data_IF_783624855475
#
_entry.id   IF_783624855475
#
_cell.length_a   1.000
_cell.length_b   1.000
_cell.length_c   1.000
_cell.angle_alpha   90.00
_cell.angle_beta   90.00
_cell.angle_gamma   90.00
#
_symmetry.space_group_name_H-M   'P 1'
#
loop_
_entity.id
_entity.type
_entity.pdbx_description
1 polymer ?
#
# COMPACT_ATOMS: atom_id res chain seq x y z
N UNK A 1 19.48 -27.77 6.59
CA UNK A 1 20.73 -28.12 6.86
C UNK A 1 20.57 -26.62 7.98
N UNK A 2 21.17 -27.57 8.96
CA UNK A 2 21.62 -26.99 10.70
C UNK A 2 21.50 -25.40 10.75
N UNK A 3 20.80 -24.65 11.37
CA UNK A 3 21.27 -23.33 12.28
C UNK A 3 22.67 -23.27 13.06
N UNK A 4 22.95 -22.19 12.71
CA UNK A 4 23.98 -21.78 14.03
C UNK A 4 23.64 -20.41 14.31
N UNK A 5 23.24 -20.33 15.44
CA UNK A 5 23.49 -19.34 16.55
C UNK A 5 24.54 -18.77 16.95
N UNK A 6 24.97 -17.19 16.68
CA UNK A 6 25.52 -16.30 17.27
C UNK A 6 25.28 -15.27 17.64
N UNK A 7 25.33 -15.04 19.28
CA UNK A 7 25.13 -13.85 19.73
C UNK A 7 25.64 -13.60 20.74
N UNK A 8 26.13 -12.79 21.89
CA UNK A 8 26.14 -11.23 21.50
C UNK A 8 27.87 -11.25 22.45
N UNK A 9 28.09 -9.71 22.13
CA UNK A 9 29.17 -8.73 23.12
C UNK A 9 30.80 -9.31 22.66
N UNK A 10 31.38 -8.11 22.17
CA UNK A 10 32.76 -7.81 22.71
C UNK A 10 32.79 -6.54 21.83
N UNK A 11 32.81 -5.54 22.86
CA UNK A 11 33.35 -4.14 23.36
C UNK A 11 34.10 -3.67 22.23
N UNK A 12 34.67 -2.23 22.20
CA UNK A 12 34.27 -1.00 22.89
C UNK A 12 34.69 0.31 21.60
N UNK A 13 34.10 1.49 22.40
CA UNK A 13 35.14 2.72 21.86
C UNK A 13 34.48 4.06 20.70
N UNK A 14 33.24 4.78 21.87
CA UNK A 14 33.18 5.91 21.32
C UNK A 14 34.48 6.94 21.63
N UNK A 15 35.20 7.64 20.62
CA UNK A 15 35.77 8.69 20.76
C UNK A 15 35.09 9.67 20.99
N UNK A 16 35.29 10.50 21.69
CA UNK A 16 34.99 11.80 22.51
C UNK A 16 35.46 12.65 21.40
N UNK A 17 33.81 14.02 21.37
CA UNK A 17 33.44 14.90 20.55
C UNK A 17 34.60 16.43 20.77
N UNK A 18 35.16 17.17 19.31
CA UNK A 18 35.65 17.99 19.63
C UNK A 18 35.01 19.57 19.77
N UNK A 19 35.29 20.05 21.09
CA UNK A 19 34.58 21.62 21.28
C UNK A 19 35.91 22.14 20.71
N UNK A 20 35.37 23.18 19.61
CA UNK A 20 35.46 24.50 19.72
C UNK A 20 35.32 25.31 18.28
N UNK A 21 34.89 26.83 18.34
CA UNK A 21 34.37 27.13 17.19
C UNK A 21 35.17 28.35 16.48
N UNK A 22 35.12 28.38 14.90
CA UNK A 22 36.10 29.27 14.55
C UNK A 22 35.51 29.49 13.28
N UNK A 23 35.00 31.37 13.55
CA UNK A 23 34.09 31.69 12.89
C UNK A 23 35.03 31.97 11.30
N UNK A 24 33.75 32.22 10.61
CA UNK A 24 34.34 33.38 9.08
C UNK A 24 33.08 33.47 8.27
N UNK A 25 33.03 34.53 8.16
CA UNK A 25 31.94 35.41 7.47
C UNK A 25 32.72 35.51 6.28
N UNK A 26 31.54 34.86 4.75
CA UNK A 26 31.71 35.29 3.69
C UNK A 26 31.18 34.41 2.96
N UNK A 27 29.40 35.16 2.75
CA UNK A 27 29.11 36.53 1.76
C UNK A 27 29.24 35.36 0.68
N UNK A 28 27.68 34.86 0.12
CA UNK A 28 27.10 34.67 -1.50
C UNK A 28 25.60 34.98 -1.00
N UNK A 29 24.77 36.20 -1.89
CA UNK A 29 23.51 36.04 -2.12
C UNK A 29 23.44 35.12 -3.53
N UNK A 30 23.17 34.06 -3.31
CA UNK A 30 22.17 33.06 -4.13
C UNK A 30 20.84 33.52 -4.33
N UNK A 31 20.28 34.25 -4.95
CA UNK A 31 18.65 33.94 -4.91
C UNK A 31 18.31 32.77 -5.56
N UNK A 32 17.84 31.97 -4.72
CA UNK A 32 16.82 30.88 -5.04
C UNK A 32 15.67 31.17 -5.73
N UNK A 33 15.49 31.08 -7.25
CA UNK A 33 14.27 30.71 -8.04
C UNK A 33 13.83 29.58 -7.28
N UNK A 34 12.88 29.78 -6.19
CA UNK A 34 11.66 29.05 -6.29
C UNK A 34 11.12 28.49 -7.54
N UNK A 35 11.73 27.25 -7.88
CA UNK A 35 10.48 26.79 -9.30
C UNK A 35 9.60 26.42 -8.53
N UNK A 36 8.08 27.31 -9.04
CA UNK A 36 6.62 27.18 -9.04
C UNK A 36 6.54 25.47 -8.68
N UNK A 37 6.14 25.10 -8.12
CA UNK A 37 5.96 23.23 -8.29
C UNK A 37 4.48 23.47 -8.95
N UNK A 38 4.63 22.69 -10.06
CA UNK A 38 3.96 22.68 -11.29
C UNK A 38 2.38 22.12 -10.51
N UNK A 39 1.14 22.58 -10.95
CA UNK A 39 -0.40 22.21 -11.35
C UNK A 39 -0.06 21.04 -9.79
N UNK A 40 -1.20 21.64 -9.00
CA UNK A 40 -2.39 20.65 -8.22
C UNK A 40 -2.80 20.32 -9.07
N UNK A 41 -2.35 18.97 -9.31
CA UNK A 41 -3.65 17.61 -9.88
C UNK A 41 -4.83 18.10 -8.97
N UNK A 42 -5.86 17.51 -10.42
CA UNK A 42 -7.27 17.36 -9.95
C UNK A 42 -7.63 16.37 -9.20
N UNK A 43 -8.20 16.24 -7.83
CA UNK A 43 -8.32 14.81 -7.31
C UNK A 43 -9.19 14.38 -8.23
N UNK A 44 -9.86 14.50 -8.80
CA UNK A 44 -10.74 13.93 -9.73
C UNK A 44 -10.35 12.66 -10.81
N UNK A 45 -8.86 13.06 -11.26
CA UNK A 45 -8.64 12.26 -12.25
C UNK A 45 -7.85 10.88 -12.16
N UNK A 46 -8.51 10.10 -12.20
CA UNK A 46 -8.44 8.74 -12.40
C UNK A 46 -7.75 8.26 -13.70
N UNK A 47 -6.22 8.20 -13.60
CA UNK A 47 -5.40 7.98 -14.29
C UNK A 47 -5.41 6.43 -14.38
N UNK A 48 -6.75 5.62 -14.94
CA UNK A 48 -6.26 4.18 -15.19
C UNK A 48 -5.07 3.35 -15.38
N UNK A 49 -4.79 2.62 -14.34
CA UNK A 49 -3.39 2.39 -14.47
C UNK A 49 -3.12 1.00 -15.36
N UNK A 50 -2.42 0.85 -16.23
CA UNK A 50 -2.50 -0.39 -16.88
C UNK A 50 -1.72 -1.70 -16.70
N UNK A 51 -1.70 -2.42 -16.14
CA UNK A 51 -0.99 -3.98 -16.16
C UNK A 51 -1.64 -5.14 -16.63
N UNK A 52 -1.58 -6.13 -15.78
CA UNK A 52 -1.48 -7.17 -16.91
C UNK A 52 -1.81 -8.56 -15.35
N UNK A 53 -2.80 -9.09 -16.17
CA UNK A 53 -3.38 -10.20 -15.00
C UNK A 53 -3.61 -11.65 -16.03
N UNK A 54 -3.13 -13.07 -15.25
CA UNK A 54 -3.69 -14.13 -15.86
C UNK A 54 -4.69 -14.18 -16.30
N UNK A 55 -5.11 -14.41 -17.75
CA UNK A 55 -6.14 -14.85 -18.80
C UNK A 55 -7.20 -14.88 -18.00
N UNK A 56 -7.73 -15.61 -17.03
CA UNK A 56 -8.24 -16.87 -16.15
C UNK A 56 -9.48 -15.43 -15.41
N UNK A 57 -8.14 -14.41 -15.03
CA UNK A 57 -8.46 -13.24 -13.58
C UNK A 57 -8.82 -12.32 -14.55
N UNK A 58 -8.80 -12.12 -16.14
CA UNK A 58 -9.38 -10.64 -16.71
C UNK A 58 -10.73 -10.69 -17.04
N UNK A 59 -11.48 -10.47 -15.82
CA UNK A 59 -12.55 -9.70 -16.42
C UNK A 59 -12.70 -8.57 -15.67
N UNK A 60 -14.15 -7.52 -16.65
CA UNK A 60 -14.21 -6.10 -15.96
C UNK A 60 -14.80 -6.51 -14.18
N UNK A 61 -14.71 -5.88 -13.29
CA UNK A 61 -15.45 -5.91 -11.94
C UNK A 61 -14.42 -6.80 -11.52
N UNK A 62 -13.78 -7.40 -11.58
CA UNK A 62 -12.82 -8.64 -11.26
C UNK A 62 -11.52 -7.90 -10.31
N UNK A 63 -11.64 -8.01 -8.98
CA UNK A 63 -10.71 -7.77 -7.68
C UNK A 63 -9.52 -8.62 -7.15
N UNK A 64 -8.54 -8.30 -7.65
CA UNK A 64 -7.05 -8.72 -6.82
C UNK A 64 -5.94 -7.47 -5.62
N UNK A 65 -5.40 -8.66 -4.84
CA UNK A 65 -4.43 -7.80 -4.23
C UNK A 65 -2.81 -8.16 -5.06
N UNK A 66 -2.22 -7.10 -5.32
CA UNK A 66 -0.80 -7.31 -5.33
C UNK A 66 0.25 -7.80 -4.75
N UNK A 67 0.85 -9.19 -4.90
CA UNK A 67 1.69 -9.85 -4.15
C UNK A 67 3.13 -9.73 -4.64
N UNK A 68 3.45 -8.68 -5.33
CA UNK A 68 4.78 -8.33 -5.64
C UNK A 68 5.52 -9.09 -6.97
N UNK A 69 6.59 -8.74 -7.30
CA UNK A 69 7.70 -9.81 -8.07
C UNK A 69 7.29 -11.14 -7.76
N UNK A 70 7.46 -12.38 -8.57
CA UNK A 70 7.58 -13.63 -8.52
C UNK A 70 9.05 -14.22 -8.77
N UNK A 71 9.77 -14.92 -8.73
CA UNK A 71 11.15 -15.43 -9.13
C UNK A 71 10.85 -15.77 -11.24
N UNK A 72 10.21 -16.29 -11.58
CA UNK A 72 9.85 -16.03 -12.83
C UNK A 72 9.71 -14.87 -13.42
N UNK A 73 9.25 -13.52 -12.75
CA UNK A 73 9.05 -12.06 -13.39
C UNK A 73 10.65 -12.06 -13.74
N UNK A 74 11.85 -12.71 -13.35
CA UNK A 74 12.92 -11.96 -13.21
C UNK A 74 13.26 -12.10 -15.33
N UNK A 75 13.15 -13.17 -15.76
CA UNK A 75 13.57 -13.31 -16.91
C UNK A 75 12.09 -12.61 -18.20
N UNK A 76 11.30 -12.08 -17.46
CA UNK A 76 10.04 -11.43 -18.17
C UNK A 76 10.11 -9.99 -18.90
N UNK A 77 10.07 -9.47 -20.01
CA UNK A 77 10.11 -9.02 -20.78
C UNK A 77 9.08 -7.80 -20.90
N UNK A 78 7.98 -8.17 -19.96
CA UNK A 78 7.29 -7.17 -20.08
C UNK A 78 6.72 -6.85 -18.21
N UNK A 79 7.84 -7.84 -17.64
CA UNK A 79 7.66 -7.01 -16.31
C UNK A 79 7.30 -5.68 -15.76
N UNK A 80 7.86 -4.64 -16.38
CA UNK A 80 7.95 -3.13 -15.67
C UNK A 80 6.00 -2.79 -15.55
N UNK A 81 5.58 -3.32 -16.69
CA UNK A 81 4.33 -2.74 -16.57
C UNK A 81 3.19 -3.51 -15.81
N UNK A 82 3.63 -5.40 -15.91
CA UNK A 82 3.12 -6.09 -14.78
C UNK A 82 3.16 -5.79 -12.96
N UNK A 83 4.68 -4.95 -12.45
CA UNK A 83 5.00 -4.94 -11.69
C UNK A 83 4.81 -2.80 -10.85
N UNK A 84 4.13 -2.55 -11.20
CA UNK A 84 4.00 -1.30 -11.05
C UNK A 84 2.99 -0.71 -10.07
N UNK A 85 2.41 -1.85 -9.66
CA UNK A 85 0.98 -1.75 -8.47
C UNK A 85 2.13 -1.81 -7.08
N UNK A 86 1.52 -0.92 -5.70
CA UNK A 86 1.84 -0.97 -5.00
C UNK A 86 1.29 -2.58 -4.22
N UNK A 87 2.50 -2.72 -2.93
CA UNK A 87 2.35 -3.93 -2.85
C UNK A 87 1.48 -4.25 -1.59
N UNK A 88 0.39 -5.17 -1.80
CA UNK A 88 -0.81 -5.54 -0.70
C UNK A 88 -1.96 -4.50 -0.95
N UNK A 89 -1.73 -3.68 -1.92
CA UNK A 89 -2.76 -2.44 -2.16
C UNK A 89 -4.16 -4.07 -3.27
N UNK A 90 -5.21 -3.37 -2.78
CA UNK A 90 -6.20 -4.13 -3.94
C UNK A 90 -6.75 -3.31 -4.66
N UNK A 91 -7.08 -3.95 -6.34
CA UNK A 91 -6.98 -3.54 -7.14
C UNK A 91 -8.70 -4.01 -8.43
N UNK A 92 -9.29 -2.92 -9.01
CA UNK A 92 -10.31 -3.76 -9.80
C UNK A 92 -10.28 -3.51 -11.22
N UNK A 93 -10.42 -4.24 -11.68
CA UNK A 93 -10.34 -4.45 -13.25
C UNK A 93 -11.55 -3.61 -13.94
N UNK A 94 -11.09 -1.90 -14.45
CA UNK A 94 -11.84 -1.14 -15.37
C UNK A 94 -12.35 -1.36 -16.51
N UNK A 95 -11.70 -2.17 -17.10
CA UNK A 95 -11.58 -2.59 -18.91
C UNK A 95 -10.37 -3.82 -19.15
N UNK A 96 -10.77 -4.74 -20.17
CA UNK A 96 -9.97 -5.74 -20.46
C UNK A 96 -9.52 -5.27 -22.02
N UNK A 97 -8.12 -5.07 -22.60
CA UNK A 97 -7.92 -4.72 -23.71
C UNK A 97 -7.79 -6.25 -24.33
N UNK A 98 -7.81 -6.44 -25.52
CA UNK A 98 -7.15 -7.21 -26.57
C UNK A 98 -5.83 -7.57 -27.31
N UNK A 99 -5.10 -7.42 -25.72
CA UNK A 99 -3.63 -7.68 -25.92
C UNK A 99 -2.96 -8.78 -25.26
N UNK A 100 -2.64 -9.67 -25.10
CA UNK A 100 -1.90 -10.95 -24.21
C UNK A 100 -0.27 -11.01 -24.38
N UNK A 101 0.12 -11.31 -23.48
CA UNK A 101 1.46 -11.95 -23.35
C UNK A 101 1.78 -12.78 -23.37
N UNK A 102 2.49 -13.89 -23.24
CA UNK A 102 3.32 -15.02 -22.30
C UNK A 102 3.61 -14.77 -21.23
N UNK A 103 3.52 -15.90 -20.19
CA UNK A 103 3.48 -15.71 -18.90
C UNK A 103 3.74 -16.71 -18.19
N UNK A 104 5.30 -17.09 -17.65
CA UNK A 104 5.70 -18.17 -16.97
C UNK A 104 4.73 -18.47 -15.60
N UNK A 105 4.19 -17.23 -14.92
CA UNK A 105 3.38 -17.37 -13.82
C UNK A 105 2.02 -18.40 -13.91
N UNK A 106 1.42 -17.58 -15.24
CA UNK A 106 -0.17 -17.58 -14.92
C UNK A 106 -0.83 -18.38 -16.36
N UNK A 107 -0.48 -19.75 -16.24
CA UNK A 107 -1.14 -20.57 -17.13
C UNK A 107 -1.01 -20.48 -18.77
N UNK A 108 0.77 -19.96 -18.89
CA UNK A 108 0.92 -19.29 -20.32
C UNK A 108 1.06 -18.39 -20.91
N UNK A 109 -0.28 -17.51 -20.24
CA UNK A 109 -0.81 -16.34 -20.81
C UNK A 109 -1.60 -14.98 -19.36
N UNK A 110 -0.64 -13.55 -20.08
CA UNK A 110 -1.50 -12.40 -19.19
C UNK A 110 -1.78 -11.95 -20.03
N UNK A 111 -3.57 -11.39 -19.52
CA UNK A 111 -4.01 -10.20 -20.37
C UNK A 111 -3.41 -8.62 -19.93
N UNK A 112 -3.54 -8.20 -21.11
CA UNK A 112 -3.68 -6.21 -20.76
C UNK A 112 -4.78 -5.77 -19.92
N UNK A 113 -4.42 -5.06 -18.71
CA UNK A 113 -5.96 -4.86 -18.41
C UNK A 113 -5.71 -3.77 -17.77
N UNK A 114 -6.49 -2.57 -17.67
CA UNK A 114 -6.31 -1.09 -16.98
C UNK A 114 -7.27 -1.29 -15.75
N UNK A 115 -6.66 -1.22 -14.29
CA UNK A 115 -7.27 -0.94 -13.26
C UNK A 115 -7.23 0.21 -12.08
N UNK A 116 -8.50 0.10 -11.27
CA UNK A 116 -8.00 0.96 -10.35
C UNK A 116 -7.91 1.02 -8.49
N UNK A 117 -7.06 1.68 -8.05
CA UNK A 117 -7.33 0.93 -6.82
C UNK A 117 -8.22 0.89 -5.76
N UNK A 118 -8.84 0.25 -5.35
CA UNK A 118 -9.98 -0.54 -4.76
C UNK A 118 -10.08 -0.79 -3.48
N UNK A 119 -9.43 -0.41 -2.79
CA UNK A 119 -9.51 -0.78 -0.80
C UNK A 119 -10.92 -1.18 -0.59
N UNK A 120 -10.60 -2.45 0.15
CA UNK A 120 -12.03 -3.14 1.15
C UNK A 120 -12.83 -1.96 2.08
N UNK A 121 -13.86 -1.94 2.26
CA UNK A 121 -14.22 -1.65 3.64
C UNK A 121 -13.45 -1.91 4.87
N UNK A 122 -13.56 -1.52 6.13
CA UNK A 122 -12.72 -1.64 6.90
C UNK A 122 -13.07 -1.86 7.87
N UNK A 123 -12.93 -1.97 9.68
CA UNK A 123 -12.99 -1.75 10.82
C UNK A 123 -12.17 -1.07 11.49
N UNK A 124 -12.36 0.56 11.75
CA UNK A 124 -11.75 1.43 12.84
C UNK A 124 -12.61 1.49 13.89
N UNK A 125 -11.37 1.94 15.00
CA UNK A 125 -11.69 2.49 16.40
C UNK A 125 -13.03 3.62 16.23
N UNK A 126 -13.55 3.32 17.09
CA UNK A 126 -14.85 4.80 16.47
C UNK A 126 -13.72 5.98 16.74
N UNK A 127 -13.09 6.21 17.81
CA UNK A 127 -11.82 7.57 18.22
C UNK A 127 -11.35 7.86 17.10
N UNK A 128 -10.93 6.67 16.12
CA UNK A 128 -10.22 7.01 15.04
C UNK A 128 -10.81 6.97 13.57
N UNK A 129 -12.39 7.13 13.80
CA UNK A 129 -13.50 6.94 12.75
C UNK A 129 -13.76 8.68 12.43
N UNK A 130 -12.88 9.57 11.85
CA UNK A 130 -13.59 10.89 11.32
C UNK A 130 -13.46 11.08 9.80
N UNK A 131 -14.80 11.62 9.09
CA UNK A 131 -14.32 11.30 7.94
C UNK A 131 -13.22 12.75 7.84
N UNK A 132 -12.69 12.19 6.16
CA UNK A 132 -11.94 13.31 5.55
C UNK A 132 -10.24 12.69 5.88
N UNK A 133 -10.13 12.41 7.10
CA UNK A 133 -8.82 12.12 7.62
C UNK A 133 -8.25 11.25 7.17
N UNK A 134 -7.02 11.23 7.60
CA UNK A 134 -6.22 9.98 7.04
C UNK A 134 -5.39 9.57 8.12
N UNK A 135 -6.02 8.00 8.50
CA UNK A 135 -5.20 7.45 9.22
C UNK A 135 -4.23 6.50 8.87
N UNK A 136 -3.17 5.84 9.69
CA UNK A 136 -2.56 4.23 9.35
C UNK A 136 -3.56 3.36 9.64
N UNK A 137 -3.43 2.33 9.08
CA UNK A 137 -4.34 1.17 9.55
C UNK A 137 -3.76 0.45 10.15
N UNK A 138 -3.79 0.11 11.81
CA UNK A 138 -2.91 -0.90 12.35
C UNK A 138 -3.44 -2.01 12.67
N UNK A 139 -4.97 -2.27 12.39
CA UNK A 139 -5.61 -3.62 12.16
C UNK A 139 -5.76 -4.01 13.82
N UNK A 140 -6.98 -4.84 13.88
CA UNK A 140 -7.15 -5.16 15.09
C UNK A 140 -6.51 -6.98 15.61
N UNK A 141 -6.00 -6.85 16.55
CA UNK A 141 -5.41 -8.25 17.19
C UNK A 141 -6.83 -9.33 17.69
N UNK A 142 -7.44 -10.36 16.78
CA UNK A 142 -8.62 -10.49 16.98
C UNK A 142 -8.24 -12.18 16.50
N UNK A 143 -8.39 -12.85 16.79
CA UNK A 143 -8.37 -14.50 16.06
C UNK A 143 -9.88 -15.32 15.40
N UNK A 144 -10.93 -14.69 15.97
CA UNK A 144 -12.68 -15.51 15.88
C UNK A 144 -12.74 -15.11 14.68
N UNK A 145 -12.46 -16.14 13.57
CA UNK A 145 -12.65 -16.31 12.34
C UNK A 145 -14.38 -16.27 11.93
N UNK A 146 -14.84 -16.89 13.25
CA UNK A 146 -16.26 -17.25 13.09
C UNK A 146 -17.37 -15.56 13.27
N UNK A 147 -16.36 -14.73 13.83
CA UNK A 147 -16.53 -12.74 13.75
C UNK A 147 -17.83 -12.61 12.98
N UNK A 148 -18.72 -12.12 12.87
CA UNK A 148 -19.67 -11.62 11.54
C UNK A 148 -18.87 -10.38 11.05
N UNK A 149 -18.21 -9.92 11.72
CA UNK A 149 -17.21 -8.33 11.80
C UNK A 149 -15.84 -9.14 11.12
N UNK A 150 -15.54 -10.31 10.97
CA UNK A 150 -14.05 -10.75 10.74
C UNK A 150 -13.48 -10.11 9.24
N UNK A 151 -14.15 -10.22 8.34
CA UNK A 151 -13.67 -9.37 7.15
C UNK A 151 -13.73 -8.09 7.33
N UNK A 152 -14.28 -6.73 7.83
CA UNK A 152 -14.15 -5.52 7.94
C UNK A 152 -12.77 -5.40 9.26
N UNK A 153 -12.48 -6.35 10.32
CA UNK A 153 -11.42 -6.63 11.08
C UNK A 153 -9.81 -6.63 10.34
N UNK A 154 -10.55 -7.74 9.31
CA UNK A 154 -9.02 -8.48 8.50
C UNK A 154 -9.04 -7.89 6.79
N UNK A 155 -9.35 -6.91 6.41
CA UNK A 155 -9.35 -6.63 5.00
C UNK A 155 -8.65 -6.99 4.52
N UNK A 156 -9.15 -7.68 3.66
CA UNK A 156 -7.89 -7.92 2.40
C UNK A 156 -7.45 -7.21 1.45
N UNK A 157 -6.17 -7.15 1.67
CA UNK A 157 -5.85 -5.48 0.46
C UNK A 157 -5.47 -4.33 1.48
N UNK A 158 -5.37 -4.40 2.66
CA UNK A 158 -4.88 -3.66 3.47
C UNK A 158 -3.45 -3.89 4.91
N UNK A 159 -2.81 -3.64 4.80
CA UNK A 159 -1.52 -4.27 5.42
C UNK A 159 -1.70 -3.09 6.90
N UNK A 160 -1.35 -3.16 7.81
CA UNK A 160 -0.48 -3.01 9.04
C UNK A 160 0.64 -1.83 8.43
N UNK A 161 0.11 -0.33 8.85
CA UNK A 161 0.72 0.49 8.47
C UNK A 161 0.10 1.46 6.87
N UNK A 162 -0.69 0.83 6.23
CA UNK A 162 -1.17 1.53 5.24
C UNK A 162 -2.21 3.46 5.22
N UNK A 163 -2.04 4.01 4.15
CA UNK A 163 -2.72 5.33 4.69
C UNK A 163 -3.33 5.00 4.43
N UNK A 164 -4.97 5.46 4.76
CA UNK A 164 -6.17 5.33 4.53
C UNK A 164 -6.77 6.70 4.86
N UNK A 165 -7.28 7.32 3.70
CA UNK A 165 -8.47 8.70 3.75
C UNK A 165 -9.32 8.08 4.09
N UNK A 166 -10.30 8.56 5.13
CA UNK A 166 -11.76 8.25 5.31
C UNK A 166 -12.55 8.63 4.74
N UNK A 167 -13.35 8.36 3.90
CA UNK A 167 -14.56 8.53 2.87
C UNK A 167 -15.76 9.03 3.72
N UNK A 168 -16.14 7.55 4.52
CA UNK A 168 -17.15 7.53 4.88
C UNK A 168 -17.18 6.68 6.20
N UNK A 169 -18.15 7.25 7.17
CA UNK A 169 -17.71 6.50 8.73
C UNK A 169 -19.19 6.09 8.37
N UNK A 170 -19.67 4.54 9.02
CA UNK A 170 -20.64 3.20 8.79
C UNK A 170 -21.09 3.98 9.99
N UNK A 171 -21.99 2.56 10.05
CA UNK A 171 -22.51 2.28 11.97
C UNK A 171 -21.47 1.72 12.93
N UNK A 172 -21.80 1.52 14.10
CA UNK A 172 -20.55 0.45 15.04
C UNK A 172 -21.13 -0.64 14.89
N UNK A 173 -19.72 -1.25 15.17
CA UNK A 173 -20.48 -3.09 15.24
C UNK A 173 -19.95 -3.46 16.81
N UNK A 174 -20.70 -4.15 16.61
CA UNK A 174 -20.66 -5.34 17.79
C UNK A 174 -19.69 -6.44 18.19
N UNK A 175 -18.44 -6.07 18.95
CA UNK A 175 -17.24 -6.79 19.21
C UNK A 175 -17.33 -7.59 20.06
N UNK A 176 -17.29 -9.03 20.33
CA UNK A 176 -17.30 -9.83 21.51
C UNK A 176 -16.12 -9.79 22.29
N UNK A 177 -15.13 -9.14 21.89
CA UNK A 177 -13.96 -8.59 22.82
C UNK A 177 -14.51 -7.40 23.59
N UNK A 178 -15.15 -6.25 23.13
CA UNK A 178 -15.85 -5.54 23.57
C UNK A 178 -14.93 -4.27 22.93
N UNK A 179 -13.99 -4.13 21.61
CA UNK A 179 -13.44 -3.00 21.00
C UNK A 179 -14.18 -2.07 20.58
N UNK A 180 -14.41 -1.07 21.10
CA UNK A 180 -15.49 0.02 20.35
C UNK A 180 -15.00 0.01 18.79
N UNK A 181 -15.81 -0.92 17.63
CA UNK A 181 -15.42 0.02 16.12
C UNK A 181 -16.63 0.00 15.55
N UNK A 182 -16.48 1.02 14.37
CA UNK A 182 -17.01 1.03 13.37
C UNK A 182 -16.60 0.86 12.25
N UNK A 183 -17.40 0.51 11.35
CA UNK A 183 -17.26 0.44 9.90
C UNK A 183 -16.75 1.52 8.89
N UNK A 184 -15.95 1.75 8.12
CA UNK A 184 -15.59 2.92 7.39
C UNK A 184 -15.44 2.55 5.84
N UNK A 185 -15.67 2.97 4.71
CA UNK A 185 -15.38 3.23 3.46
C UNK A 185 -13.76 4.16 3.01
N UNK A 186 -13.12 3.82 2.96
CA UNK A 186 -11.60 4.22 2.80
C UNK A 186 -11.42 4.05 1.21
N UNK A 187 -10.27 5.04 1.15
CA UNK A 187 -8.95 6.04 -0.10
C UNK A 187 -8.22 4.99 0.99
N UNK A 188 -7.22 4.49 -0.49
CA UNK A 188 -5.81 4.94 -0.35
C UNK A 188 -5.42 5.92 -0.28
N UNK A 189 -4.33 6.14 0.94
CA UNK A 189 -3.65 7.78 0.90
C UNK A 189 -2.27 7.57 0.59
N UNK A 190 -1.85 8.59 -0.33
CA UNK A 190 -0.09 8.82 -0.40
C UNK A 190 0.49 9.66 1.40
#
# INVERSE_FOLDING_TARGET
MWFQVGSPWDSPGCPPVPTEPCLRRSGLRGTVRLKTQGALGDPGSLVAQVTLVGERQAAEGHEFVYRGPQPECRPCKVRTVCLNQELGRRYRVTHVRDVAHPCLLNEERAQVIEVEPAPPECSLPVRASLEGTIVAYEGLVCSNAACPNFRLCHPVGIEPGTRLRILRVGSELDCPLGYEIASVRVAYAD
#
